data_IF_192443134082
#
_entry.id   IF_192443134082
#
_cell.length_a   1.000
_cell.length_b   1.000
_cell.length_c   1.000
_cell.angle_alpha   90.00
_cell.angle_beta   90.00
_cell.angle_gamma   90.00
#
_symmetry.space_group_name_H-M   'P 1'
#
loop_
_entity.id
_entity.type
_entity.pdbx_description
1 polymer ?
#
# COMPACT_ATOMS: atom_id res chain seq x y z
N UNK A 1 64.71 18.09 -13.66
CA UNK A 1 63.60 17.24 -13.97
C UNK A 1 62.79 16.61 -12.54
N UNK A 2 61.64 16.79 -12.73
CA UNK A 2 60.54 16.48 -11.55
C UNK A 2 59.21 16.24 -12.18
N UNK A 3 58.31 14.76 -12.03
CA UNK A 3 58.02 14.05 -12.85
C UNK A 3 56.24 14.83 -12.09
N UNK A 4 55.90 14.98 -13.15
CA UNK A 4 54.49 14.95 -13.10
C UNK A 4 53.72 13.58 -11.90
N UNK A 5 52.22 14.54 -11.92
CA UNK A 5 51.12 14.20 -11.88
C UNK A 5 49.79 15.04 -11.83
N UNK A 6 49.15 15.14 -12.80
CA UNK A 6 48.17 16.00 -13.01
C UNK A 6 46.83 15.33 -13.16
N UNK A 7 46.39 14.95 -11.81
CA UNK A 7 45.18 14.70 -12.01
C UNK A 7 44.04 13.86 -12.38
N UNK A 8 44.09 12.64 -11.64
CA UNK A 8 43.04 11.54 -11.71
C UNK A 8 41.96 11.73 -10.66
N UNK A 9 41.69 12.77 -9.84
CA UNK A 9 41.12 12.84 -9.17
C UNK A 9 39.22 13.25 -9.32
N UNK A 10 39.04 13.51 -10.80
CA UNK A 10 37.60 14.28 -10.86
C UNK A 10 36.77 13.15 -11.22
N UNK A 11 36.85 12.18 -11.48
CA UNK A 11 36.17 11.11 -12.27
C UNK A 11 35.07 10.25 -11.24
N UNK A 12 36.11 9.78 -9.80
CA UNK A 12 35.16 9.32 -9.24
C UNK A 12 34.36 10.19 -8.28
N UNK A 13 33.93 11.57 -7.94
CA UNK A 13 33.25 11.56 -7.10
C UNK A 13 32.05 12.18 -8.27
N UNK A 14 31.59 11.97 -9.15
CA UNK A 14 30.62 12.02 -10.20
C UNK A 14 29.78 10.85 -9.66
N UNK A 15 30.63 9.65 -10.29
CA UNK A 15 29.73 7.85 -10.20
C UNK A 15 29.08 7.97 -8.20
N UNK A 16 29.70 8.23 -7.84
CA UNK A 16 29.44 8.04 -6.26
C UNK A 16 27.54 9.09 -6.09
N UNK A 17 28.17 10.22 -6.53
CA UNK A 17 26.61 10.87 -6.54
C UNK A 17 25.42 10.19 -7.41
N UNK A 18 25.72 10.08 -8.62
CA UNK A 18 24.84 9.20 -9.38
C UNK A 18 24.11 8.42 -8.72
N UNK A 19 25.42 7.31 -8.33
CA UNK A 19 24.23 5.85 -7.88
C UNK A 19 23.62 6.60 -6.35
N UNK A 20 24.00 6.99 -5.77
CA UNK A 20 23.19 7.93 -4.83
C UNK A 20 21.86 8.28 -4.64
N UNK A 21 21.58 8.91 -5.84
CA UNK A 21 20.50 9.92 -6.57
C UNK A 21 19.56 8.97 -7.00
N UNK A 22 20.44 7.57 -7.74
CA UNK A 22 18.88 6.76 -8.24
C UNK A 22 18.79 5.67 -7.23
N UNK A 23 19.84 4.94 -6.55
CA UNK A 23 19.33 4.75 -5.05
C UNK A 23 17.81 5.23 -4.12
N UNK A 24 18.02 6.27 -4.07
CA UNK A 24 16.74 6.99 -3.68
C UNK A 24 15.62 7.23 -4.08
N UNK A 25 15.69 7.23 -5.57
CA UNK A 25 14.43 7.51 -6.43
C UNK A 25 13.37 5.95 -6.88
N UNK A 26 14.18 5.03 -6.08
CA UNK A 26 13.93 3.47 -6.14
C UNK A 26 12.84 3.49 -4.97
N UNK A 27 12.69 3.91 -4.06
CA UNK A 27 11.82 4.01 -2.73
C UNK A 27 10.32 4.83 -3.49
N UNK A 28 9.85 4.76 -4.42
CA UNK A 28 8.90 4.92 -5.00
C UNK A 28 7.86 5.32 -3.84
N UNK A 29 7.80 6.05 -3.04
CA UNK A 29 6.76 6.87 -2.78
C UNK A 29 4.76 6.76 -3.61
N UNK A 30 5.48 7.20 -4.63
CA UNK A 30 3.66 6.94 -5.60
C UNK A 30 3.37 5.33 -6.09
N UNK A 31 4.32 4.45 -5.78
CA UNK A 31 4.11 3.20 -5.70
C UNK A 31 3.30 2.60 -4.72
N UNK A 32 3.22 3.19 -3.29
CA UNK A 32 2.86 3.44 -1.95
C UNK A 32 1.44 3.88 -2.26
N UNK A 33 1.41 5.24 -2.78
CA UNK A 33 0.62 6.23 -2.47
C UNK A 33 -0.76 6.20 -3.93
N UNK A 34 -0.65 5.30 -5.12
CA UNK A 34 -1.43 4.74 -5.55
C UNK A 34 -2.10 3.52 -5.60
N UNK A 35 -1.95 3.09 -4.50
CA UNK A 35 -2.24 1.51 -4.07
C UNK A 35 -2.93 1.44 -3.10
N UNK A 36 -3.41 2.28 -2.31
CA UNK A 36 -3.11 2.21 -0.88
C UNK A 36 -1.75 1.60 0.09
N UNK A 37 -1.82 2.15 1.32
CA UNK A 37 -0.71 1.89 2.33
C UNK A 37 0.14 0.40 2.31
N UNK A 38 0.61 -0.33 1.00
CA UNK A 38 0.82 -0.97 0.80
C UNK A 38 -0.06 -2.39 1.23
N UNK A 39 -1.09 -2.49 -0.20
CA UNK A 39 -2.04 -3.53 0.21
C UNK A 39 -1.96 -4.93 -0.33
N UNK A 40 -2.01 -5.92 1.08
CA UNK A 40 -1.84 -7.03 0.86
C UNK A 40 -2.25 -7.84 -1.07
N UNK A 41 -1.37 -8.43 -1.15
CA UNK A 41 -0.78 -9.13 -3.20
C UNK A 41 -2.66 -9.55 -2.90
N UNK A 42 -3.11 -8.97 -4.27
CA UNK A 42 -4.17 -9.73 -4.58
C UNK A 42 -4.22 -11.21 -5.63
N UNK A 43 -4.68 -12.18 -5.42
CA UNK A 43 -4.06 -13.33 -6.18
C UNK A 43 -4.61 -13.22 -7.59
N UNK A 44 -3.93 -13.33 -8.41
CA UNK A 44 -3.80 -12.97 -9.94
C UNK A 44 -4.29 -11.74 -10.43
N UNK A 45 -4.32 -11.06 -9.41
CA UNK A 45 -3.99 -9.27 -9.43
C UNK A 45 -5.58 -8.60 -9.76
N UNK A 46 -6.91 -9.33 -9.48
CA UNK A 46 -7.87 -9.33 -9.60
C UNK A 46 -9.19 -9.41 -8.24
N UNK A 47 -9.24 -8.24 -7.18
CA UNK A 47 -9.80 -8.62 -6.22
C UNK A 47 -11.70 -9.04 -6.65
N UNK A 48 -12.16 -8.60 -5.49
CA UNK A 48 -13.80 -8.99 -5.85
C UNK A 48 -14.27 -7.59 -5.60
N UNK A 49 -14.49 -7.12 -7.37
CA UNK A 49 -14.95 -5.43 -7.10
C UNK A 49 -16.61 -5.19 -7.08
N UNK A 50 -17.06 -6.46 -6.80
CA UNK A 50 -18.67 -6.00 -6.21
C UNK A 50 -18.56 -5.34 -5.37
N UNK A 51 -19.96 -4.04 -5.28
CA UNK A 51 -20.25 -3.18 -4.22
C UNK A 51 -20.08 -3.96 -2.74
N UNK A 52 -19.96 -2.73 -1.45
CA UNK A 52 -19.92 -3.58 -0.71
C UNK A 52 -21.00 -2.53 -0.14
N UNK A 53 -22.10 -3.51 0.45
CA UNK A 53 -23.23 -2.86 1.51
C UNK A 53 -22.73 -2.33 2.82
N UNK A 54 -23.36 -1.17 2.71
CA UNK A 54 -23.28 -0.06 3.69
C UNK A 54 -24.15 0.82 4.18
N UNK A 55 -23.96 0.61 5.20
CA UNK A 55 -24.64 1.39 6.38
C UNK A 55 -24.26 2.61 7.12
N UNK A 56 -25.41 3.51 6.72
CA UNK A 56 -24.81 5.14 7.13
C UNK A 56 -25.13 5.36 8.87
N UNK A 57 -23.95 5.86 9.46
CA UNK A 57 -23.88 6.17 10.99
C UNK A 57 -24.39 7.47 11.43
N UNK A 58 -24.81 7.65 12.46
CA UNK A 58 -24.52 9.75 12.30
C UNK A 58 -23.86 9.94 12.82
N UNK A 59 -23.13 11.41 12.18
CA UNK A 59 -22.53 12.44 12.54
C UNK A 59 -21.79 11.91 13.97
N UNK A 60 -20.40 11.46 13.40
CA UNK A 60 -19.13 11.38 14.94
C UNK A 60 -19.34 9.90 14.79
N UNK A 61 -20.08 8.93 14.04
CA UNK A 61 -19.60 7.96 14.22
C UNK A 61 -19.07 7.01 12.78
N UNK A 62 -17.99 6.33 12.88
CA UNK A 62 -17.98 5.77 11.29
C UNK A 62 -19.21 4.65 10.87
N UNK A 63 -19.63 5.18 8.92
CA UNK A 63 -19.99 4.03 9.03
C UNK A 63 -19.64 2.42 8.55
N UNK A 64 -20.65 1.45 8.20
CA UNK A 64 -20.49 0.09 8.68
C UNK A 64 -20.53 -0.30 7.17
N UNK A 65 -19.24 -0.65 6.55
CA UNK A 65 -19.18 -1.46 5.49
C UNK A 65 -19.35 -3.29 5.68
N UNK A 66 -20.21 -4.18 4.65
CA UNK A 66 -19.93 -5.80 4.93
C UNK A 66 -20.11 -6.48 3.51
N UNK A 67 -19.30 -7.35 3.62
CA UNK A 67 -19.29 -8.14 2.26
C UNK A 67 -18.63 -9.83 2.71
N UNK A 68 -19.18 -10.11 1.87
CA UNK A 68 -18.70 -12.24 1.69
C UNK A 68 -17.29 -11.44 1.33
N UNK A 69 -15.95 -12.61 2.50
CA UNK A 69 -14.91 -12.77 1.98
C UNK A 69 -14.36 -14.18 1.54
N UNK A 70 -15.45 -15.01 1.32
CA UNK A 70 -14.97 -16.34 0.76
C UNK A 70 -15.23 -17.64 1.88
N UNK A 71 -15.29 -18.53 1.96
CA UNK A 71 -14.97 -20.03 2.88
C UNK A 71 -16.04 -19.69 3.65
N UNK A 72 -17.58 -18.79 3.38
CA UNK A 72 -18.56 -18.86 4.04
C UNK A 72 -18.23 -17.93 5.49
N UNK A 73 -17.00 -17.06 5.29
CA UNK A 73 -17.24 -15.81 6.21
C UNK A 73 -17.78 -14.79 5.74
N UNK A 74 -18.44 -13.33 6.30
CA UNK A 74 -18.62 -12.60 5.99
C UNK A 74 -17.78 -11.16 7.02
N UNK A 75 -17.28 -10.26 6.49
CA UNK A 75 -16.06 -9.55 6.94
C UNK A 75 -17.21 -7.44 7.32
N UNK A 76 -17.27 -7.60 8.59
CA UNK A 76 -17.73 -6.16 8.56
C UNK A 76 -16.53 -4.87 9.21
N UNK A 77 -16.58 -3.92 8.53
CA UNK A 77 -15.79 -2.65 8.86
C UNK A 77 -16.47 -1.55 9.12
N UNK A 78 -15.91 -1.13 9.75
CA UNK A 78 -16.13 0.58 10.21
C UNK A 78 -14.81 1.02 9.47
N UNK A 79 -15.55 2.40 8.73
CA UNK A 79 -14.78 3.52 8.59
C UNK A 79 -14.16 4.55 9.71
N UNK A 80 -12.82 4.64 9.42
CA UNK A 80 -12.04 5.62 10.68
C UNK A 80 -11.21 6.67 9.57
N UNK A 81 -11.27 7.64 10.16
CA UNK A 81 -10.85 9.13 9.22
C UNK A 81 -9.34 8.99 9.50
N UNK A 82 -9.01 8.72 10.73
CA UNK A 82 -7.26 9.29 10.96
C UNK A 82 -6.95 7.86 11.84
N UNK A 83 -7.63 6.96 12.01
CA UNK A 83 -7.10 5.83 13.09
C UNK A 83 -7.29 4.09 12.21
N UNK A 84 -6.82 3.18 12.90
CA UNK A 84 -7.37 2.17 11.91
C UNK A 84 -8.73 1.89 12.29
N UNK A 85 -9.38 1.03 11.07
CA UNK A 85 -10.63 0.65 11.14
C UNK A 85 -10.96 -0.52 12.08
N UNK A 86 -12.39 -0.58 12.57
CA UNK A 86 -12.45 -1.89 13.10
C UNK A 86 -12.91 -2.71 12.18
N UNK A 87 -12.32 -4.20 12.25
CA UNK A 87 -12.77 -5.37 11.33
C UNK A 87 -13.19 -6.19 12.44
N UNK A 88 -14.14 -7.04 12.17
CA UNK A 88 -15.17 -7.95 12.67
C UNK A 88 -15.42 -8.95 11.30
N UNK A 89 -14.39 -10.20 11.39
CA UNK A 89 -15.27 -11.83 10.42
C UNK A 89 -16.06 -12.46 11.42
N UNK A 90 -17.51 -12.71 10.94
CA UNK A 90 -18.34 -13.91 11.31
C UNK A 90 -18.01 -14.78 10.54
N UNK A 91 -18.88 -16.22 10.88
CA UNK A 91 -19.59 -17.02 10.07
C UNK A 91 -20.94 -16.45 9.58
N UNK A 92 -20.90 -16.63 7.88
CA UNK A 92 -22.08 -16.75 7.69
C UNK A 92 -22.32 -17.74 6.11
N UNK A 93 -23.38 -18.73 6.73
CA UNK A 93 -23.77 -19.27 5.70
C UNK A 93 -24.11 -18.85 4.32
N UNK A 94 -24.23 -17.50 4.15
CA UNK A 94 -25.11 -17.04 2.92
C UNK A 94 -23.92 -16.51 2.15
N UNK A 95 -22.23 -16.92 2.47
CA UNK A 95 -21.26 -16.45 1.52
C UNK A 95 -20.50 -17.03 1.40
N UNK A 96 -20.92 -18.94 1.23
CA UNK A 96 -20.45 -20.47 1.24
C UNK A 96 -20.42 -20.83 0.00
N UNK A 97 -20.15 -19.97 -1.05
CA UNK A 97 -20.92 -20.15 -2.59
C UNK A 97 -19.57 -20.69 -3.26
#
# INVERSE_FOLDING_TARGET
MGRCQRMRASVWFVGLVLVGVGALAGCSQEYNDERGKGDAPVQGKAGDNTAAEVFNMPDGFGNLATKCVGHGFRAYVTTNATGPSNVQIVEDKTCGG
#
